data_IF_068802520437
#
_entry.id   IF_068802520437
#
_cell.length_a   1.000
_cell.length_b   1.000
_cell.length_c   1.000
_cell.angle_alpha   90.00
_cell.angle_beta   90.00
_cell.angle_gamma   90.00
#
_symmetry.space_group_name_H-M   'P 1'
#
loop_
_entity.id
_entity.type
_entity.pdbx_description
1 polymer ?
#
# COMPACT_ATOMS: atom_id res chain seq x y z
N UNK A 1 -10.42 3.56 -28.29
CA UNK A 1 -9.23 2.49 -27.57
C UNK A 1 -8.76 3.36 -27.20
N UNK A 2 -8.76 3.60 -25.63
CA UNK A 2 -7.42 4.90 -25.28
C UNK A 2 -6.48 3.89 -24.38
N UNK A 3 -5.58 4.45 -25.00
CA UNK A 3 -4.17 3.51 -24.43
C UNK A 3 -3.58 4.03 -23.04
N UNK A 4 -3.94 5.37 -22.76
CA UNK A 4 -3.86 5.54 -21.08
C UNK A 4 -4.15 4.78 -20.05
N UNK A 5 -5.26 3.96 -20.54
CA UNK A 5 -5.92 3.42 -19.61
C UNK A 5 -5.11 2.20 -19.42
N UNK A 6 -4.66 1.68 -20.22
CA UNK A 6 -3.72 0.55 -20.41
C UNK A 6 -2.29 0.38 -19.76
N UNK A 7 -2.29 1.49 -19.30
CA UNK A 7 -0.55 1.75 -18.16
C UNK A 7 -1.52 2.38 -16.23
N UNK A 8 -2.77 1.88 -16.22
CA UNK A 8 -3.11 2.76 -15.41
C UNK A 8 -3.26 1.60 -14.64
N UNK A 9 -3.22 0.74 -13.57
CA UNK A 9 -3.22 -0.15 -12.24
C UNK A 9 -5.13 0.19 -11.93
N UNK A 10 -5.83 -0.50 -12.50
CA UNK A 10 -7.07 -0.54 -11.95
C UNK A 10 -7.23 -0.90 -10.53
N UNK A 11 -8.12 -0.42 -10.08
CA UNK A 11 -7.92 -0.23 -8.26
C UNK A 11 -8.58 0.71 -7.44
N UNK A 12 -9.03 0.07 -6.19
CA UNK A 12 -9.06 1.29 -5.45
C UNK A 12 -8.30 2.31 -4.42
N UNK A 13 -8.21 3.20 -4.32
CA UNK A 13 -7.49 3.92 -3.56
C UNK A 13 -7.76 3.54 -2.09
N UNK A 14 -6.84 3.60 -1.09
CA UNK A 14 -7.15 3.23 0.49
C UNK A 14 -5.92 3.93 0.45
N UNK A 15 -6.37 4.97 1.49
CA UNK A 15 -7.67 5.47 1.73
C UNK A 15 -8.25 6.19 0.59
N UNK A 16 -9.45 6.18 0.36
CA UNK A 16 -10.55 6.49 -0.38
C UNK A 16 -9.71 8.30 -1.06
N UNK A 17 -9.47 8.85 -0.47
CA UNK A 17 -8.60 10.47 -1.05
C UNK A 17 -7.00 10.33 -1.00
N UNK A 18 -6.14 9.39 -0.79
CA UNK A 18 -5.45 8.84 -0.59
C UNK A 18 -4.67 9.31 0.94
N UNK A 19 -3.49 9.12 1.46
CA UNK A 19 -3.19 8.87 2.57
C UNK A 19 -2.01 9.97 2.58
N UNK A 20 -1.83 10.32 3.95
CA UNK A 20 -0.57 11.08 4.44
C UNK A 20 0.14 11.01 5.42
N UNK A 21 -0.29 10.03 6.62
CA UNK A 21 0.11 9.26 7.62
C UNK A 21 1.18 8.36 6.79
N UNK A 22 2.78 8.36 7.03
CA UNK A 22 3.73 7.45 6.74
C UNK A 22 3.33 6.58 7.85
N UNK A 23 3.25 4.95 7.20
CA UNK A 23 3.22 3.48 8.45
C UNK A 23 4.03 3.00 7.88
N UNK A 24 5.23 2.67 8.88
CA UNK A 24 6.29 1.41 8.39
C UNK A 24 5.56 0.13 8.40
N UNK A 25 6.21 -0.33 7.42
CA UNK A 25 6.18 -1.63 6.61
C UNK A 25 7.11 -2.24 7.46
N UNK A 26 6.68 -3.61 8.08
CA UNK A 26 7.24 -4.35 8.89
C UNK A 26 8.04 -5.90 8.07
N UNK A 27 8.98 -6.11 8.56
CA UNK A 27 9.68 -6.96 7.25
C UNK A 27 10.15 -6.99 6.06
N UNK A 28 10.01 -5.81 5.63
CA UNK A 28 10.54 -4.43 4.54
C UNK A 28 12.25 -5.29 4.60
N UNK A 29 12.52 -5.50 3.56
CA UNK A 29 13.49 -5.37 3.19
C UNK A 29 14.61 -4.25 1.88
N UNK A 30 15.07 -4.03 1.53
CA UNK A 30 15.34 -2.80 0.63
C UNK A 30 15.46 -3.48 -0.80
N UNK A 31 16.06 -4.48 -0.69
CA UNK A 31 16.53 -4.57 -2.05
C UNK A 31 15.19 -5.36 -2.60
N UNK A 32 13.95 -5.56 -1.79
CA UNK A 32 13.17 -6.36 -2.32
C UNK A 32 12.09 -5.16 -3.02
N UNK A 33 12.73 -3.88 -3.00
CA UNK A 33 11.54 -2.54 -3.12
C UNK A 33 11.78 -2.77 -5.05
N UNK A 34 10.83 -2.56 -5.58
CA UNK A 34 11.04 -2.27 -7.14
C UNK A 34 11.75 -1.50 -7.75
N UNK A 35 12.43 -1.35 -8.98
CA UNK A 35 13.30 -0.44 -9.57
C UNK A 35 12.36 1.08 -9.59
N UNK A 36 11.11 0.90 -9.86
CA UNK A 36 10.54 1.81 -10.00
C UNK A 36 10.35 2.97 -8.97
N UNK A 37 10.86 2.26 -7.35
CA UNK A 37 10.32 2.86 -6.36
C UNK A 37 11.98 3.82 -5.97
N UNK A 38 13.01 3.10 -6.36
CA UNK A 38 14.42 3.73 -5.82
C UNK A 38 14.28 5.04 -6.92
N UNK A 39 13.22 5.61 -8.00
CA UNK A 39 13.82 6.36 -9.08
C UNK A 39 12.16 7.43 -7.96
N UNK A 40 11.52 7.20 -7.67
CA UNK A 40 10.49 8.13 -7.15
C UNK A 40 10.64 8.84 -5.48
N UNK A 41 10.94 9.52 -6.13
CA UNK A 41 10.19 10.64 -4.57
C UNK A 41 8.97 10.51 -3.91
N UNK A 42 8.01 10.87 -5.02
CA UNK A 42 6.87 10.60 -4.91
C UNK A 42 6.01 8.90 -4.36
N UNK A 43 6.63 7.98 -4.62
CA UNK A 43 6.41 7.12 -4.71
C UNK A 43 5.88 6.31 -5.25
N UNK A 44 5.58 4.94 -4.93
CA UNK A 44 4.99 3.91 -6.03
C UNK A 44 3.60 3.33 -5.33
N UNK A 45 2.78 3.02 -6.32
CA UNK A 45 1.55 2.18 -5.89
C UNK A 45 2.03 0.84 -5.20
N UNK A 46 1.02 0.30 -4.42
CA UNK A 46 1.22 -1.60 -3.98
C UNK A 46 -0.09 -1.88 -3.37
N UNK A 47 -0.15 -2.83 -3.77
CA UNK A 47 -2.04 -3.68 -3.26
C UNK A 47 -1.35 -4.14 -1.69
N UNK A 48 -2.86 -3.67 -1.01
CA UNK A 48 -2.78 -4.01 0.54
C UNK A 48 -4.00 -5.01 0.37
N UNK A 49 -3.32 -6.29 0.61
CA UNK A 49 -4.42 -7.49 0.40
C UNK A 49 -4.63 -8.37 2.02
N UNK A 50 -5.52 -8.17 2.60
CA UNK A 50 -5.66 -9.20 3.63
C UNK A 50 -5.19 -10.45 3.70
N UNK A 51 -5.21 -10.90 4.44
CA UNK A 51 -4.20 -12.55 5.15
C UNK A 51 -5.19 -13.35 5.78
N UNK A 52 -4.72 -14.57 6.24
CA UNK A 52 -5.70 -15.69 7.17
C UNK A 52 -5.55 -15.04 9.06
N UNK A 53 -4.63 -14.08 8.89
CA UNK A 53 -4.22 -13.57 10.24
C UNK A 53 -4.72 -12.43 10.57
N UNK A 54 -5.44 -11.79 9.95
CA UNK A 54 -6.01 -10.53 10.45
C UNK A 54 -4.98 -9.44 10.10
N UNK A 55 -3.97 -9.57 9.32
CA UNK A 55 -2.63 -8.64 9.08
C UNK A 55 -3.02 -8.89 7.09
N UNK A 56 -2.52 -7.30 7.50
CA UNK A 56 -2.69 -6.88 6.00
C UNK A 56 -1.35 -6.87 5.45
N UNK A 57 -1.12 -7.41 4.46
CA UNK A 57 -0.39 -7.68 3.85
C UNK A 57 0.61 -6.50 2.73
N UNK A 58 1.65 -5.95 2.33
CA UNK A 58 1.77 -5.24 1.23
C UNK A 58 2.48 -6.13 0.02
N UNK A 59 2.13 -5.55 -0.97
CA UNK A 59 2.19 -6.48 -2.31
C UNK A 59 2.56 -5.25 -3.51
N UNK A 60 3.63 -5.97 -4.33
CA UNK A 60 4.00 -5.38 -5.60
C UNK A 60 4.17 -6.63 -5.94
N UNK A 61 3.19 -6.51 -7.24
CA UNK A 61 2.77 -7.62 -8.26
C UNK A 61 2.74 -8.86 -7.70
N UNK A 62 3.70 -10.16 -7.82
CA UNK A 62 4.18 -10.95 -7.01
C UNK A 62 4.73 -11.21 -5.68
N UNK A 63 5.74 -10.04 -5.17
CA UNK A 63 6.44 -9.72 -4.40
C UNK A 63 5.56 -9.38 -3.19
N UNK A 64 5.52 -10.13 -1.69
CA UNK A 64 5.27 -9.29 -0.75
C UNK A 64 6.22 -8.76 -0.13
N UNK A 65 5.99 -6.98 -0.37
CA UNK A 65 7.54 -6.36 0.51
C UNK A 65 6.70 -6.47 2.03
N UNK A 66 6.23 -6.86 2.72
CA UNK A 66 6.24 -6.79 4.15
C UNK A 66 4.76 -6.88 4.24
N UNK A 67 4.66 -6.60 5.81
CA UNK A 67 2.99 -6.63 6.55
C UNK A 67 3.15 -4.80 6.99
N UNK A 68 1.78 -4.58 7.62
CA UNK A 68 1.27 -3.54 8.27
C UNK A 68 1.03 -3.77 9.50
N UNK A 69 1.77 -2.88 10.34
CA UNK A 69 0.93 -2.97 11.76
C UNK A 69 -0.49 -3.36 12.02
N UNK A 70 -0.61 -4.75 13.11
CA UNK A 70 -1.75 -4.63 13.57
C UNK A 70 -2.77 -3.74 13.98
N UNK A 71 -2.19 -3.06 14.46
CA UNK A 71 -3.42 -1.59 14.72
C UNK A 71 -3.47 -1.07 13.44
N UNK A 72 -2.89 -0.73 12.48
CA UNK A 72 -3.54 -0.12 11.09
C UNK A 72 -3.97 -1.28 10.16
N UNK A 73 -3.55 -2.49 10.62
CA UNK A 73 -4.75 -3.42 9.58
C UNK A 73 -6.02 -3.49 9.42
N UNK A 74 -6.19 -3.20 11.51
CA UNK A 74 -7.91 -2.77 11.68
C UNK A 74 -8.15 -1.60 11.39
N UNK A 75 -7.31 -0.34 11.08
CA UNK A 75 -7.72 0.52 10.57
C UNK A 75 -8.69 0.82 9.24
N UNK A 76 -8.03 -0.03 8.65
CA UNK A 76 -8.33 -0.06 7.17
C UNK A 76 -9.22 -0.90 6.83
N UNK A 77 -9.56 -2.02 7.92
CA UNK A 77 -9.74 -3.24 7.73
C UNK A 77 -11.39 -3.50 6.84
N UNK A 78 -12.01 -2.35 6.82
CA UNK A 78 -13.67 -1.79 6.42
C UNK A 78 -13.56 -1.74 5.18
N UNK A 79 -11.58 -0.84 4.54
CA UNK A 79 -12.26 -0.22 3.05
C UNK A 79 -11.50 -1.72 2.45
N UNK A 80 -10.49 -2.48 2.95
CA UNK A 80 -10.47 -3.64 2.52
C UNK A 80 -11.12 -4.55 1.88
N UNK A 81 -12.14 -4.51 2.93
CA UNK A 81 -13.55 -5.41 2.21
C UNK A 81 -13.93 -4.78 1.02
N UNK A 82 -14.24 -3.95 1.51
CA UNK A 82 -15.13 -2.99 0.10
C UNK A 82 -14.94 -3.06 -0.96
N UNK A 83 -13.28 -3.00 -0.98
CA UNK A 83 -12.67 -2.97 -2.02
C UNK A 83 -12.90 -4.74 -2.55
N UNK A 84 -12.41 -5.59 -1.53
CA UNK A 84 -13.25 -6.97 -2.23
C UNK A 84 -14.31 -7.14 -2.70
N UNK A 85 -15.28 -6.90 -2.01
CA UNK A 85 -16.16 -7.73 -2.40
C UNK A 85 -16.20 -6.65 -3.56
N UNK A 86 -15.76 -5.36 -4.33
CA UNK A 86 -16.07 -4.72 -5.54
C UNK A 86 -15.21 -5.53 -6.32
N UNK A 87 -14.55 -6.86 -5.98
CA UNK A 87 -13.19 -6.99 -7.00
C UNK A 87 -12.32 -6.32 -7.76
N UNK A 88 -11.96 -5.50 -6.76
CA UNK A 88 -11.07 -4.60 -6.86
C UNK A 88 -9.85 -4.49 -5.90
N UNK A 89 -8.43 -4.61 -6.92
CA UNK A 89 -7.29 -4.62 -5.70
C UNK A 89 -7.06 -2.81 -4.92
N UNK A 90 -6.89 -3.20 -3.63
CA UNK A 90 -7.26 -2.18 -2.94
C UNK A 90 -5.62 -1.64 -3.00
N UNK A 91 -5.33 -0.06 -3.68
CA UNK A 91 -3.78 0.44 -3.80
C UNK A 91 -3.77 1.77 -3.03
N UNK A 92 -2.31 1.58 -2.51
CA UNK A 92 -2.06 2.69 -1.77
C UNK A 92 -0.68 3.20 -2.19
N UNK A 93 -0.17 4.16 -1.60
CA UNK A 93 0.92 5.14 -2.08
C UNK A 93 2.40 4.39 -1.06
N UNK A 94 3.11 3.98 -1.51
CA UNK A 94 4.25 3.66 -0.64
C UNK A 94 5.64 4.48 -1.00
N UNK A 95 6.14 4.70 -0.21
CA UNK A 95 7.57 5.68 -0.19
C UNK A 95 9.01 4.84 0.59
N UNK A 96 10.19 5.01 -0.06
CA UNK A 96 11.63 4.72 0.38
C UNK A 96 11.61 5.98 1.20
N UNK A 97 12.55 5.80 2.61
CA UNK A 97 12.88 6.63 3.26
C UNK A 97 14.26 6.07 4.11
N UNK A 98 14.81 7.14 4.11
CA UNK A 98 16.15 6.94 5.11
C UNK A 98 17.25 6.69 4.22
N UNK A 99 18.32 6.27 4.93
CA UNK A 99 19.50 6.33 3.50
C UNK A 99 19.78 5.00 3.00
N UNK A 100 19.96 4.97 2.22
CA UNK A 100 20.66 4.22 0.61
C UNK A 100 21.58 3.44 1.40
N UNK A 101 20.63 2.25 1.06
CA UNK A 101 21.18 0.80 1.82
C UNK A 101 20.18 0.05 2.71
N UNK A 102 19.69 1.38 3.42
CA UNK A 102 19.05 1.30 5.01
C UNK A 102 17.75 1.99 4.71
N UNK A 103 17.30 1.90 3.76
CA UNK A 103 15.81 2.43 3.82
C UNK A 103 14.66 1.67 4.52
N UNK A 104 13.52 2.41 4.73
CA UNK A 104 12.86 1.49 5.53
C UNK A 104 11.23 1.98 4.06
N UNK A 105 10.57 0.97 4.20
CA UNK A 105 9.15 1.29 3.15
C UNK A 105 7.93 2.09 4.00
N UNK A 106 7.48 3.05 3.58
CA UNK A 106 6.27 3.72 4.25
C UNK A 106 5.00 3.58 3.47
N UNK A 107 3.65 2.95 4.01
CA UNK A 107 2.68 2.94 2.92
C UNK A 107 1.65 4.35 3.82
N UNK A 108 1.56 5.39 3.01
CA UNK A 108 0.82 6.28 3.20
C UNK A 108 -0.95 6.15 3.33
N UNK A 109 -0.77 6.30 4.80
CA UNK A 109 -3.16 6.07 4.92
C UNK A 109 -3.34 7.19 5.52
N UNK A 110 -4.00 7.02 6.28
CA UNK A 110 -4.89 8.14 7.02
C UNK A 110 -5.87 7.48 8.20
N UNK A 111 -6.12 7.69 9.40
CA UNK A 111 -6.77 7.68 10.23
C UNK A 111 -8.13 7.60 9.97
N UNK A 112 -9.07 6.37 10.12
CA UNK A 112 -10.50 6.04 9.59
C UNK A 112 -11.06 7.40 9.94
N UNK A 113 -12.11 7.70 8.94
CA UNK A 113 -12.88 8.59 8.77
C UNK A 113 -13.84 8.33 10.55
N UNK A 114 -14.09 9.19 11.12
CA UNK A 114 -14.63 9.70 11.90
C UNK A 114 -16.00 9.97 11.28
N UNK A 115 -16.87 9.23 12.07
CA UNK A 115 -18.34 9.81 11.74
C UNK A 115 -18.33 10.39 13.14
N UNK A 116 -19.18 11.58 12.36
CA UNK A 116 -19.77 12.62 13.35
C UNK A 116 -20.66 12.24 13.81
#
# INVERSE_FOLDING_TARGET
MDPSSSTRMPGRLVPAGGGHVPVRVRGFIEDAAPARAQRSERGFAVVLAGTEHDVVKVVDGATVLGYLPEAWSRVIDFELWSAEQAGEPALARAVLEGARGDRDLFVMLSWGRRRA
#
